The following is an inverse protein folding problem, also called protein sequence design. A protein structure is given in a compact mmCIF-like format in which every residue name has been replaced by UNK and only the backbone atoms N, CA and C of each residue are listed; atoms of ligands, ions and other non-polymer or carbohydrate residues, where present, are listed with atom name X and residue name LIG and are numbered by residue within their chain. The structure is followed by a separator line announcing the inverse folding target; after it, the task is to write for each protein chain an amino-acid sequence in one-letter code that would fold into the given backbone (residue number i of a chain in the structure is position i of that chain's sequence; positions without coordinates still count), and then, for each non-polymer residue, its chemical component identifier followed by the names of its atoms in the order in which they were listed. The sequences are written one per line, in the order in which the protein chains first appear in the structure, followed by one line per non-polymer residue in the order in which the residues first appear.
data_IF_992450963867
#
_entry.id   IF_992450963867
#
_cell.length_a   1.000
_cell.length_b   1.000
_cell.length_c   1.000
_cell.angle_alpha   90.00
_cell.angle_beta   90.00
_cell.angle_gamma   90.00
#
_symmetry.space_group_name_H-M   'P 1'
#
loop_
_entity.id
_entity.type
_entity.pdbx_description
1 polymer ?
#
# COMPACT_ATOMS: atom_id res chain seq x y z
N UNK A 1 9.17 2.12 -21.11
CA UNK A 1 8.35 1.97 -22.73
C UNK A 1 6.49 1.90 -21.81
N UNK A 2 5.33 2.57 -22.60
CA UNK A 2 4.25 2.73 -22.11
C UNK A 2 3.29 2.03 -23.25
N UNK A 3 2.55 0.92 -22.70
CA UNK A 3 1.44 0.29 -23.80
C UNK A 3 -0.04 1.16 -23.61
N UNK A 4 -0.56 1.38 -24.44
CA UNK A 4 -2.42 1.39 -24.39
C UNK A 4 -3.13 1.23 -25.45
N UNK A 5 -4.03 0.33 -24.66
CA UNK A 5 -5.12 -0.26 -25.31
C UNK A 5 -6.52 -0.05 -24.95
N UNK A 6 -7.47 -0.20 -25.78
CA UNK A 6 -9.40 -0.17 -25.24
C UNK A 6 -9.52 -1.12 -24.77
N UNK A 7 -9.46 -1.37 -23.29
CA UNK A 7 -10.32 -2.94 -23.38
C UNK A 7 -11.61 -2.87 -22.90
N UNK A 8 -12.57 -4.25 -22.99
CA UNK A 8 -14.30 -4.41 -22.88
C UNK A 8 -14.14 -4.96 -21.84
N UNK A 9 -15.50 -4.91 -21.18
CA UNK A 9 -15.92 -5.56 -19.70
C UNK A 9 -16.79 -6.69 -20.28
N UNK A 10 -16.66 -7.83 -19.79
CA UNK A 10 -17.33 -9.03 -20.34
C UNK A 10 -18.59 -9.10 -19.46
N UNK A 11 -19.67 -10.05 -19.62
CA UNK A 11 -20.62 -10.09 -19.04
C UNK A 11 -20.87 -10.22 -17.73
N UNK A 12 -19.67 -10.51 -17.06
CA UNK A 12 -19.56 -10.97 -15.53
C UNK A 12 -18.31 -9.91 -14.90
N UNK A 13 -18.36 -8.56 -15.70
CA UNK A 13 -17.70 -7.25 -14.94
C UNK A 13 -16.12 -7.24 -15.21
N UNK A 14 -15.16 -8.67 -15.98
CA UNK A 14 -14.21 -9.15 -15.92
C UNK A 14 -13.30 -8.01 -17.36
N UNK A 15 -12.12 -8.00 -16.67
CA UNK A 15 -11.59 -7.26 -18.14
C UNK A 15 -10.36 -8.23 -18.26
N UNK A 16 -9.69 -8.42 -19.40
CA UNK A 16 -8.74 -9.12 -19.76
C UNK A 16 -7.34 -8.25 -20.09
N UNK A 17 -6.78 -9.06 -19.23
CA UNK A 17 -5.24 -8.10 -19.66
C UNK A 17 -4.29 -8.70 -20.66
N UNK A 18 -4.05 -8.28 -21.33
CA UNK A 18 -3.47 -8.67 -22.76
C UNK A 18 -2.52 -9.27 -22.63
N UNK A 19 -1.69 -10.22 -23.36
CA UNK A 19 -0.89 -11.37 -23.06
C UNK A 19 0.63 -10.37 -22.88
N UNK A 20 0.90 -9.26 -23.69
CA UNK A 20 1.72 -8.39 -24.10
C UNK A 20 1.94 -7.64 -22.52
N UNK A 21 0.73 -7.65 -22.05
CA UNK A 21 1.31 -6.80 -20.61
C UNK A 21 1.30 -7.13 -19.23
N UNK A 22 0.63 -9.13 -19.58
CA UNK A 22 1.44 -9.75 -18.72
C UNK A 22 2.37 -10.20 -18.63
N UNK A 23 3.03 -10.30 -19.66
CA UNK A 23 4.45 -10.69 -19.86
C UNK A 23 5.61 -9.53 -19.36
N UNK A 24 5.23 -8.73 -19.56
CA UNK A 24 6.08 -7.20 -19.29
C UNK A 24 5.92 -7.11 -18.06
N UNK A 25 5.28 -7.32 -17.15
CA UNK A 25 4.93 -7.05 -15.78
C UNK A 25 4.86 -8.42 -14.62
N UNK A 26 4.86 -9.72 -15.44
CA UNK A 26 5.28 -10.60 -14.41
C UNK A 26 4.15 -11.44 -14.02
N UNK A 27 2.96 -10.96 -14.58
CA UNK A 27 1.60 -11.53 -14.13
C UNK A 27 1.01 -12.32 -14.51
N UNK A 28 0.87 -13.69 -13.78
CA UNK A 28 0.88 -15.03 -14.21
C UNK A 28 -0.31 -15.52 -13.01
N UNK A 29 -0.86 -16.70 -13.35
CA UNK A 29 -1.92 -16.97 -12.21
C UNK A 29 -1.32 -17.25 -11.09
N UNK A 30 -2.14 -17.07 -9.95
CA UNK A 30 -1.81 -16.79 -8.39
C UNK A 30 -1.20 -16.01 -8.04
N UNK A 31 -0.76 -15.10 -9.11
CA UNK A 31 0.43 -14.07 -8.66
C UNK A 31 -0.86 -12.79 -8.25
N UNK A 32 -0.52 -12.40 -6.91
CA UNK A 32 -1.00 -11.51 -6.25
C UNK A 32 -1.06 -9.42 -6.80
N UNK A 33 -2.06 -9.25 -7.05
CA UNK A 33 -2.34 -7.77 -7.66
C UNK A 33 -2.39 -6.74 -6.68
N UNK A 34 -2.34 -5.75 -6.25
CA UNK A 34 -2.62 -4.53 -5.72
C UNK A 34 -3.55 -3.66 -6.09
N UNK A 35 -4.89 -3.94 -6.16
CA UNK A 35 -5.84 -2.81 -6.89
C UNK A 35 -6.39 -1.34 -5.77
N UNK A 36 -5.75 -0.06 -6.70
CA UNK A 36 -6.29 1.13 -6.11
C UNK A 36 -6.87 1.55 -6.66
N UNK A 37 -8.65 1.95 -6.13
CA UNK A 37 -9.64 2.25 -7.05
C UNK A 37 -9.75 3.51 -6.49
N UNK A 38 -9.48 4.67 -7.25
CA UNK A 38 -9.84 6.01 -6.58
C UNK A 38 -11.30 6.48 -7.72
N UNK A 39 -12.20 6.84 -6.51
CA UNK A 39 -13.15 6.71 -6.90
C UNK A 39 -13.54 8.54 -7.69
N UNK A 40 -13.18 9.20 -6.86
CA UNK A 40 -12.70 10.65 -7.43
C UNK A 40 -12.79 10.61 -8.62
N UNK A 41 -10.72 10.34 -8.90
CA UNK A 41 -10.22 10.54 -10.14
C UNK A 41 -11.31 9.19 -11.54
N UNK A 42 -11.97 8.60 -10.73
CA UNK A 42 -12.44 7.33 -11.66
C UNK A 42 -11.20 6.06 -12.20
N UNK A 43 -10.41 6.12 -11.40
CA UNK A 43 -9.06 5.61 -12.30
C UNK A 43 -9.08 4.26 -11.29
N UNK A 44 -8.55 3.05 -11.90
CA UNK A 44 -7.80 2.17 -10.92
C UNK A 44 -6.23 2.08 -11.51
N UNK A 45 -5.61 1.75 -10.04
CA UNK A 45 -4.26 1.21 -10.41
C UNK A 45 -4.16 -0.05 -10.16
N UNK A 46 -3.63 -0.94 -10.84
CA UNK A 46 -3.24 -2.33 -10.74
C UNK A 46 -1.78 -2.41 -10.67
N UNK A 47 -1.19 -2.72 -9.54
CA UNK A 47 0.27 -3.17 -9.33
C UNK A 47 0.29 -4.37 -8.68
N UNK A 48 1.57 -5.16 -9.54
CA UNK A 48 1.82 -6.34 -9.21
C UNK A 48 2.79 -6.51 -7.74
N UNK A 49 2.29 -7.45 -6.52
CA UNK A 49 2.96 -7.65 -5.29
C UNK A 49 3.33 -8.90 -5.50
N UNK A 50 4.49 -8.92 -4.58
CA UNK A 50 5.75 -9.89 -3.75
C UNK A 50 5.36 -10.10 -2.01
N UNK A 51 4.24 -10.29 -1.88
CA UNK A 51 3.82 -10.88 -0.33
C UNK A 51 4.00 -11.75 -0.14
N UNK A 52 4.50 -12.49 0.99
CA UNK A 52 4.65 -13.51 1.75
C UNK A 52 3.62 -14.11 2.00
N UNK A 53 2.42 -13.35 2.07
CA UNK A 53 1.46 -13.54 3.39
C UNK A 53 0.27 -13.47 2.67
N UNK A 54 -0.95 -13.32 3.28
CA UNK A 54 -2.25 -13.25 2.83
C UNK A 54 -2.66 -12.13 3.45
N UNK A 55 -1.99 -11.58 4.49
CA UNK A 55 -1.96 -10.59 5.98
C UNK A 55 -1.47 -9.32 5.04
N UNK A 56 -2.84 -8.49 4.25
CA UNK A 56 -1.71 -7.13 4.05
C UNK A 56 -2.52 -6.33 4.69
N UNK A 57 -2.05 -4.82 5.17
CA UNK A 57 -2.60 -3.81 5.50
C UNK A 57 -2.34 -2.73 5.06
N UNK A 58 -3.33 -2.31 4.63
CA UNK A 58 -2.84 -0.12 4.46
C UNK A 58 -3.21 0.60 5.94
N UNK A 59 -2.00 1.02 5.51
CA UNK A 59 -1.41 1.87 7.00
C UNK A 59 -1.51 2.82 6.57
N UNK A 60 -2.09 4.31 6.75
CA UNK A 60 -1.81 5.79 6.63
C UNK A 60 -1.73 6.61 7.57
N UNK A 61 -0.68 7.10 7.63
CA UNK A 61 -0.23 8.25 8.85
C UNK A 61 0.07 9.68 8.06
N UNK A 62 -0.36 10.76 9.45
CA UNK A 62 -0.25 11.96 9.18
C UNK A 62 0.91 11.75 9.97
N UNK A 63 2.23 12.34 9.04
CA UNK A 63 3.74 12.45 10.16
C UNK A 63 4.09 14.54 9.92
N UNK A 64 4.68 14.78 11.01
CA UNK A 64 5.77 15.66 10.51
C UNK A 64 6.42 16.18 8.95
N UNK A 65 6.23 16.78 8.55
CA UNK A 65 6.94 17.21 7.12
C UNK A 65 8.48 17.64 6.91
N UNK A 66 9.25 17.13 8.03
CA UNK A 66 10.28 17.58 8.22
C UNK A 66 11.53 16.46 7.60
N UNK A 67 13.10 16.98 6.80
CA UNK A 67 13.76 15.64 6.45
C UNK A 67 14.08 15.13 7.29
N UNK A 68 13.83 14.00 6.71
CA UNK A 68 14.23 12.28 7.59
C UNK A 68 12.72 11.83 8.06
N UNK A 69 11.73 12.62 8.11
CA UNK A 69 10.72 12.04 8.44
C UNK A 69 9.90 10.44 7.76
N UNK A 70 10.60 10.76 6.67
CA UNK A 70 9.97 9.22 5.81
C UNK A 70 11.09 7.96 6.45
N UNK A 71 12.38 8.48 6.42
CA UNK A 71 12.82 7.89 7.22
C UNK A 71 12.82 6.80 8.25
N UNK A 72 12.29 8.07 9.52
CA UNK A 72 11.73 7.68 10.85
C UNK A 72 10.89 6.63 10.55
N UNK A 73 9.57 7.01 9.26
CA UNK A 73 8.58 6.02 9.47
C UNK A 73 9.03 4.62 9.00
N UNK A 74 9.52 4.45 8.15
CA UNK A 74 10.41 3.37 7.27
C UNK A 74 11.34 2.54 8.88
N UNK A 75 11.76 3.49 9.47
CA UNK A 75 12.73 2.19 10.78
C UNK A 75 11.68 1.84 11.63
N UNK A 76 10.38 2.86 11.82
CA UNK A 76 9.26 2.12 12.83
C UNK A 76 8.77 1.10 12.41
N UNK A 77 8.40 1.15 11.15
CA UNK A 77 7.97 -0.02 10.89
C UNK A 77 8.55 -0.77 10.76
N UNK A 78 10.14 -1.03 10.48
CA UNK A 78 10.84 -2.42 10.77
C UNK A 78 10.99 -2.76 11.80
N UNK A 79 11.09 -2.03 13.30
CA UNK A 79 11.12 -2.50 14.45
C UNK A 79 10.07 -2.75 14.75
N UNK A 80 8.87 -2.52 14.58
CA UNK A 80 7.27 -3.05 14.78
C UNK A 80 6.76 -4.34 13.88
N UNK A 81 8.22 -4.84 12.89
CA UNK A 81 8.44 -6.27 12.11
C UNK A 81 6.90 -5.96 10.78
N UNK A 82 7.18 -4.93 10.71
CA UNK A 82 6.26 -4.72 9.30
C UNK A 82 7.25 -4.75 7.83
N UNK A 83 7.24 -5.37 6.84
CA UNK A 83 7.48 -5.66 5.48
C UNK A 83 7.01 -4.51 4.64
N UNK A 84 7.23 -3.32 4.21
CA UNK A 84 6.43 -2.37 3.63
C UNK A 84 6.73 -2.93 1.75
N UNK A 85 5.13 -2.95 1.13
CA UNK A 85 5.26 -3.20 0.06
C UNK A 85 5.41 -1.99 -1.29
N UNK A 86 4.54 -1.22 -0.54
CA UNK A 86 4.56 0.13 -1.47
C UNK A 86 4.39 1.72 -0.03
N UNK A 87 5.06 2.29 -0.16
CA UNK A 87 5.02 3.75 0.38
C UNK A 87 4.80 4.66 -0.47
N UNK A 88 3.93 6.27 -0.13
CA UNK A 88 3.42 6.68 -1.12
C UNK A 88 3.18 7.99 -0.07
N UNK A 89 4.04 9.03 -0.31
CA UNK A 89 3.93 10.24 0.54
C UNK A 89 3.82 11.39 0.26
N UNK A 90 3.12 11.91 0.37
CA UNK A 90 2.46 13.30 -0.20
C UNK A 90 2.77 14.76 1.11
N UNK A 91 3.10 16.24 0.43
CA UNK A 91 3.26 17.08 1.78
C UNK A 91 1.39 17.28 1.30
N UNK A 92 1.23 17.46 2.91
CA UNK A 92 -0.12 18.31 2.99
C UNK A 92 0.13 19.75 3.27
N UNK A 93 1.23 19.78 4.07
CA UNK A 93 1.18 21.32 4.39
C UNK A 93 2.88 21.67 4.14
N UNK A 94 3.40 22.20 3.44
CA UNK A 94 4.82 22.09 3.22
C UNK A 94 5.78 22.72 4.39
N UNK A 95 6.71 21.49 4.88
CA UNK A 95 7.44 22.17 6.32
C UNK A 95 6.75 21.52 7.70
N UNK A 96 5.45 21.40 8.07
CA UNK A 96 4.38 21.02 8.40
C UNK A 96 4.03 19.93 8.86
N UNK A 97 3.33 19.27 7.54
CA UNK A 97 2.53 17.89 8.19
C UNK A 97 2.54 17.25 6.70
N UNK A 98 2.58 15.82 6.35
CA UNK A 98 2.45 15.11 5.34
C UNK A 98 1.66 14.14 5.60
N UNK A 99 1.20 13.70 4.46
CA UNK A 99 0.41 11.87 4.82
C UNK A 99 1.20 10.97 3.88
N UNK A 100 1.30 9.66 4.25
CA UNK A 100 1.85 8.53 3.81
C UNK A 100 0.85 7.64 3.98
N UNK A 101 0.68 6.63 2.93
CA UNK A 101 0.03 5.48 2.80
C UNK A 101 1.23 4.24 2.22
N UNK A 102 0.88 3.26 3.13
CA UNK A 102 1.55 2.55 3.51
C UNK A 102 0.99 1.05 3.11
N UNK A 103 1.32 0.23 2.71
CA UNK A 103 0.56 -0.77 2.04
C UNK A 103 1.96 -1.85 2.69
N UNK A 104 1.34 -2.65 3.71
CA UNK A 104 2.89 -3.28 4.51
C UNK A 104 2.21 -5.43 4.51
N UNK A 105 2.89 -6.01 4.63
CA UNK A 105 2.40 -7.11 5.78
C UNK A 105 3.37 -7.26 7.13
N UNK A 106 2.66 -7.86 7.67
CA UNK A 106 3.58 -8.65 8.81
C UNK A 106 4.47 -9.32 8.64
N UNK A 107 5.65 -9.36 8.91
CA UNK A 107 6.68 -10.76 9.33
C UNK A 107 6.28 -11.87 10.16
N UNK A 108 5.23 -12.19 11.14
CA UNK A 108 4.98 -12.93 11.77
C UNK A 108 3.21 -12.64 12.15
N UNK A 109 2.67 -13.43 10.84
CA UNK A 109 1.25 -12.39 10.71
C UNK A 109 0.37 -13.30 12.29
N UNK A 110 0.75 -14.81 12.36
CA UNK A 110 -0.11 -15.39 13.99
C UNK A 110 -0.15 -14.05 15.27
N UNK A 111 0.99 -13.63 15.07
CA UNK A 111 1.53 -12.44 16.57
C UNK A 111 1.18 -11.09 16.32
N UNK A 112 0.52 -10.66 15.01
CA UNK A 112 0.32 -9.14 14.47
C UNK A 112 -0.80 -9.15 14.96
N UNK A 113 -0.78 -7.99 16.11
CA UNK A 113 -2.01 -7.01 16.17
C UNK A 113 -2.06 -5.38 15.78
N UNK A 114 -3.16 -5.09 14.72
CA UNK A 114 -2.59 -4.01 14.17
C UNK A 114 -3.03 -2.78 15.35
N UNK A 115 -3.57 -2.81 16.55
CA UNK A 115 -4.18 -1.51 17.49
C UNK A 115 -2.43 -1.34 18.17
N UNK A 116 -1.57 -2.66 18.62
CA UNK A 116 -0.65 -2.25 18.98
C UNK A 116 0.42 -1.58 18.20
N UNK A 117 0.28 -1.73 16.89
CA UNK A 117 1.30 -1.36 15.85
C UNK A 117 0.43 0.35 15.82
N UNK A 118 -0.61 0.60 15.98
CA UNK A 118 -1.29 1.99 15.44
C UNK A 118 -0.98 3.04 16.78
N UNK A 119 -0.57 2.24 18.01
CA UNK A 119 -0.75 2.50 19.29
C UNK A 119 1.26 3.05 19.38
N UNK A 120 1.61 2.23 19.06
CA UNK A 120 3.02 2.59 18.66
C UNK A 120 3.88 3.70 18.02
N UNK A 121 2.76 3.78 16.82
CA UNK A 121 2.92 4.70 15.54
C UNK A 121 3.00 5.92 16.57
N UNK A 122 1.26 5.69 17.31
CA UNK A 122 1.20 6.94 17.98
C UNK A 122 1.97 7.97 18.75
N UNK A 123 2.54 7.11 19.17
CA UNK A 123 3.56 6.98 20.29
C UNK A 123 5.11 7.32 20.30
N UNK A 124 5.18 7.61 18.76
CA UNK A 124 6.74 7.70 18.12
C UNK A 124 7.05 9.19 18.43
N UNK A 125 5.87 10.21 18.72
CA UNK A 125 6.38 11.61 18.76
C UNK A 125 6.86 12.24 17.46
N UNK A 126 6.27 12.03 16.42
CA UNK A 126 6.42 12.27 14.83
C UNK A 126 5.33 12.08 13.89
N UNK A 127 4.30 10.99 14.61
CA UNK A 127 3.12 10.85 13.96
C UNK A 127 2.14 11.45 14.69
N UNK A 128 0.94 11.84 13.74
CA UNK A 128 0.23 12.56 14.33
C UNK A 128 -1.92 11.76 14.10
N UNK A 129 -1.52 11.18 13.13
CA UNK A 129 -2.78 10.47 13.22
C UNK A 129 -2.00 9.12 12.47
N UNK A 130 -3.44 7.77 12.34
CA UNK A 130 -2.58 6.80 12.32
C UNK A 130 -4.29 5.77 12.36
N UNK A 131 -4.30 5.62 10.75
CA UNK A 131 -5.29 4.54 10.31
C UNK A 131 -4.86 3.20 9.65
N UNK A 132 -5.21 1.93 10.26
CA UNK A 132 -4.80 0.68 10.01
C UNK A 132 -6.06 -0.05 9.28
N UNK A 133 -5.84 -0.37 7.89
CA UNK A 133 -7.08 -1.15 7.70
C UNK A 133 -6.74 -2.22 6.98
N UNK A 134 -7.07 -3.72 7.07
CA UNK A 134 -6.81 -5.11 6.58
C UNK A 134 -7.25 -5.23 5.01
N UNK A 135 -6.66 -5.58 4.56
CA UNK A 135 -7.09 -5.65 2.72
C UNK A 135 -7.09 -6.91 2.79
N UNK A 136 -8.52 -7.63 2.66
CA UNK A 136 -8.95 -8.75 2.16
C UNK A 136 -8.76 -9.18 0.26
N UNK A 137 -8.15 -10.45 0.49
CA UNK A 137 -8.27 -11.00 -0.88
C UNK A 137 -9.23 -11.38 -1.52
N UNK A 138 -9.90 -10.84 -2.63
CA UNK A 138 -11.17 -11.06 -3.58
C UNK A 138 -10.86 -12.37 -4.55
#
# INVERSE_FOLDING_TARGET
MKYTSILRVDSKGRITIPQIVREALDIYEGKQLLAVADFEKKEILITPITSKTQALYEIKVELKDVPGALASFGEKMKELKLDQLIVKCSSIKRGELAECVSIAEPLDPPSFNPDNVKKALEESGFVYFVSIKQLEPY
#
